data_IF_867178652342
#
_entry.id   IF_867178652342
#
_cell.length_a   1.000
_cell.length_b   1.000
_cell.length_c   1.000
_cell.angle_alpha   90.00
_cell.angle_beta   90.00
_cell.angle_gamma   90.00
#
_symmetry.space_group_name_H-M   'P 1'
#
loop_
_entity.id
_entity.type
_entity.pdbx_description
1 polymer ?
#
# COMPACT_ATOMS: atom_id res chain seq x y z
N UNK A 1 -29.78 41.24 -39.94
CA UNK A 1 -28.07 40.52 -40.13
C UNK A 1 -27.98 39.87 -39.11
N UNK A 2 -27.64 38.53 -38.96
CA UNK A 2 -27.21 37.90 -38.65
C UNK A 2 -26.10 37.25 -39.37
N UNK A 3 -24.62 37.36 -39.31
CA UNK A 3 -23.49 36.72 -39.76
C UNK A 3 -22.91 35.89 -39.14
N UNK A 4 -23.26 34.17 -39.56
CA UNK A 4 -22.97 33.04 -39.11
C UNK A 4 -21.17 33.13 -39.64
N UNK A 5 -19.89 32.74 -38.10
CA UNK A 5 -18.75 32.42 -38.56
C UNK A 5 -18.76 31.11 -38.20
N UNK A 6 -18.08 29.98 -39.35
CA UNK A 6 -17.89 28.92 -38.91
C UNK A 6 -16.09 29.17 -38.85
N UNK A 7 -15.97 28.58 -37.78
CA UNK A 7 -14.62 27.88 -37.49
C UNK A 7 -14.85 26.71 -38.11
N UNK A 8 -13.50 26.07 -39.37
CA UNK A 8 -13.03 24.90 -39.51
C UNK A 8 -12.11 24.75 -38.54
N UNK A 9 -12.22 23.24 -37.99
CA UNK A 9 -10.88 22.60 -37.30
C UNK A 9 -10.45 21.44 -38.22
N UNK A 10 -9.27 22.17 -38.12
CA UNK A 10 -8.47 21.31 -38.96
C UNK A 10 -7.72 20.18 -38.03
N UNK A 11 -9.00 18.97 -38.47
CA UNK A 11 -8.18 17.58 -37.44
C UNK A 11 -7.22 17.09 -38.61
N UNK A 12 -5.73 17.30 -37.69
CA UNK A 12 -5.11 16.10 -38.08
C UNK A 12 -4.38 15.32 -37.87
N UNK A 13 -5.29 14.36 -38.87
CA UNK A 13 -4.67 13.48 -38.93
C UNK A 13 -3.82 12.64 -39.07
N UNK A 14 -2.88 11.82 -37.71
CA UNK A 14 -1.35 11.65 -37.68
C UNK A 14 -1.87 10.03 -38.44
N UNK A 15 -2.00 9.57 -39.93
CA UNK A 15 -1.25 8.28 -40.24
C UNK A 15 -0.12 7.75 -39.73
N UNK A 16 0.19 7.20 -38.70
CA UNK A 16 1.26 6.72 -38.82
C UNK A 16 0.87 4.90 -39.16
N UNK A 17 1.65 4.69 -40.43
CA UNK A 17 1.46 3.51 -41.29
C UNK A 17 1.04 2.28 -40.96
N UNK A 18 0.60 1.76 -41.56
CA UNK A 18 0.70 -0.17 -41.56
C UNK A 18 1.92 -0.26 -42.61
N UNK A 19 2.29 0.17 -42.68
CA UNK A 19 4.25 -0.41 -43.29
C UNK A 19 4.95 0.18 -42.86
N UNK A 20 4.78 0.68 -41.41
CA UNK A 20 6.25 0.70 -40.97
C UNK A 20 5.99 -0.40 -39.70
N UNK A 21 5.52 -1.27 -39.31
CA UNK A 21 4.79 -2.55 -38.58
C UNK A 21 5.26 -3.69 -38.88
N UNK A 22 5.18 -3.50 -40.40
CA UNK A 22 5.64 -4.89 -41.77
C UNK A 22 7.16 -4.41 -41.69
N UNK A 23 7.84 -3.58 -41.47
CA UNK A 23 9.59 -3.41 -41.96
C UNK A 23 10.01 -3.59 -40.26
N UNK A 24 9.56 -3.64 -39.31
CA UNK A 24 10.22 -4.28 -38.00
C UNK A 24 9.86 -5.23 -37.99
N UNK A 25 8.79 -5.89 -38.26
CA UNK A 25 8.49 -7.44 -38.18
C UNK A 25 9.70 -8.10 -38.84
N UNK A 26 10.19 -7.92 -39.99
CA UNK A 26 11.47 -8.30 -40.46
C UNK A 26 12.80 -8.20 -40.20
N UNK A 27 13.30 -7.66 -38.68
CA UNK A 27 14.21 -7.40 -38.28
C UNK A 27 14.46 -8.54 -37.50
N UNK A 28 15.97 -8.89 -37.54
CA UNK A 28 15.80 -10.34 -36.55
C UNK A 28 15.92 -10.15 -35.64
N UNK A 29 16.70 -8.55 -34.91
CA UNK A 29 16.78 -8.14 -33.56
C UNK A 29 15.05 -8.49 -32.87
N UNK A 30 14.36 -7.72 -34.01
CA UNK A 30 12.80 -7.71 -33.52
C UNK A 30 12.21 -8.83 -33.07
N UNK A 31 12.70 -9.64 -34.26
CA UNK A 31 11.86 -10.80 -33.70
C UNK A 31 12.27 -12.28 -32.43
N UNK A 32 13.91 -11.67 -32.38
CA UNK A 32 14.36 -12.24 -31.17
C UNK A 32 13.72 -11.84 -29.89
N UNK A 33 13.21 -10.39 -29.70
CA UNK A 33 12.90 -9.94 -28.62
C UNK A 33 11.61 -10.15 -28.55
N UNK A 34 10.55 -10.71 -29.72
CA UNK A 34 9.58 -11.14 -29.32
C UNK A 34 9.42 -12.82 -28.96
N UNK A 35 10.32 -13.37 -29.18
CA UNK A 35 10.74 -14.55 -28.91
C UNK A 35 11.09 -14.50 -27.41
N UNK A 36 11.70 -13.72 -27.35
CA UNK A 36 12.62 -13.80 -25.77
C UNK A 36 11.51 -13.02 -24.81
N UNK A 37 10.48 -12.19 -25.24
CA UNK A 37 9.31 -11.65 -24.28
C UNK A 37 8.76 -11.98 -23.53
N UNK A 38 8.05 -13.22 -23.81
CA UNK A 38 7.46 -14.24 -22.80
C UNK A 38 8.22 -15.21 -21.82
N UNK A 39 9.53 -15.21 -21.81
CA UNK A 39 10.36 -15.61 -20.91
C UNK A 39 10.74 -14.50 -19.80
N UNK A 40 10.84 -13.17 -20.15
CA UNK A 40 11.48 -11.91 -19.34
C UNK A 40 10.16 -11.23 -18.61
N UNK A 41 8.87 -11.16 -19.29
CA UNK A 41 7.43 -11.15 -19.14
C UNK A 41 7.26 -11.69 -17.61
N UNK A 42 6.13 -11.38 -16.90
CA UNK A 42 5.84 -11.43 -15.42
C UNK A 42 3.94 -11.52 -15.46
N UNK A 43 3.19 -12.99 -15.64
CA UNK A 43 1.79 -12.60 -15.71
C UNK A 43 1.53 -11.85 -14.51
N UNK A 44 0.45 -11.16 -14.89
CA UNK A 44 -0.47 -10.53 -12.98
C UNK A 44 -1.14 -11.61 -12.24
N UNK A 45 -1.01 -11.03 -11.04
CA UNK A 45 -1.60 -11.68 -9.91
C UNK A 45 -3.14 -11.20 -9.31
N UNK A 46 -3.65 -12.22 -9.62
CA UNK A 46 -5.65 -11.58 -9.59
C UNK A 46 -5.44 -11.31 -7.86
N UNK A 47 -6.26 -10.85 -7.47
CA UNK A 47 -6.85 -10.48 -5.44
C UNK A 47 -7.53 -11.77 -5.20
N UNK A 48 -7.34 -11.99 -3.90
CA UNK A 48 -8.26 -13.45 -3.84
C UNK A 48 -8.56 -13.24 -2.56
N UNK A 49 -9.12 -14.34 -1.92
CA UNK A 49 -9.51 -14.54 -0.74
C UNK A 49 -8.74 -15.92 -0.39
N UNK A 50 -7.65 -15.70 0.04
CA UNK A 50 -6.88 -16.90 0.96
C UNK A 50 -7.58 -17.41 1.98
N UNK A 51 -7.61 -18.92 1.97
CA UNK A 51 -8.09 -19.58 3.32
C UNK A 51 -7.38 -19.09 4.62
N UNK A 52 -6.25 -18.86 4.83
CA UNK A 52 -5.34 -18.46 5.82
C UNK A 52 -5.39 -17.14 6.13
N UNK A 53 -4.69 -16.37 4.98
CA UNK A 53 -4.86 -14.98 5.24
C UNK A 53 -5.66 -13.85 4.09
N UNK A 54 -6.73 -14.83 4.32
CA UNK A 54 -8.03 -13.59 3.82
C UNK A 54 -8.48 -12.60 2.74
N UNK A 55 -8.36 -11.86 2.73
CA UNK A 55 -8.19 -10.65 1.61
C UNK A 55 -7.09 -10.49 1.62
N UNK A 56 -6.44 -10.49 0.07
CA UNK A 56 -4.91 -10.04 -0.36
C UNK A 56 -5.13 -9.42 -1.64
N UNK A 57 -4.26 -9.10 -1.73
CA UNK A 57 -4.79 -7.72 -3.13
C UNK A 57 -4.06 -8.40 -4.15
N UNK A 58 -4.44 -8.11 -5.62
CA UNK A 58 -3.63 -8.46 -6.84
C UNK A 58 -2.20 -7.59 -6.65
N UNK A 59 -1.35 -8.01 -7.33
CA UNK A 59 -0.17 -7.23 -8.60
C UNK A 59 0.27 -7.53 -9.32
N UNK A 60 0.41 -6.52 -10.22
CA UNK A 60 1.19 -6.74 -11.76
C UNK A 60 1.64 -7.55 -12.09
N UNK A 61 1.42 -7.76 -13.48
CA UNK A 61 2.31 -8.26 -14.39
C UNK A 61 3.48 -6.89 -14.86
N UNK A 62 4.71 -7.79 -15.53
CA UNK A 62 4.92 -7.22 -16.71
C UNK A 62 4.95 -7.69 -17.88
N UNK A 63 5.31 -6.77 -19.01
CA UNK A 63 5.12 -7.55 -20.09
C UNK A 63 6.56 -6.74 -20.65
N UNK A 64 7.20 -7.27 -22.01
CA UNK A 64 7.76 -6.30 -22.35
C UNK A 64 7.58 -5.66 -23.52
N UNK A 65 7.69 -4.44 -23.60
CA UNK A 65 7.38 -3.32 -24.79
C UNK A 65 8.81 -3.93 -25.83
N UNK A 66 7.94 -4.93 -26.51
CA UNK A 66 8.86 -5.50 -27.97
C UNK A 66 9.45 -3.86 -28.98
N UNK A 67 8.36 -2.97 -29.09
CA UNK A 67 8.98 -1.70 -29.84
C UNK A 67 10.33 -0.85 -29.34
N UNK A 68 9.50 -0.69 -27.94
CA UNK A 68 10.21 0.01 -27.01
C UNK A 68 11.96 -0.03 -26.80
N UNK A 69 11.75 -1.35 -26.49
CA UNK A 69 13.17 -2.75 -26.33
C UNK A 69 14.00 -2.47 -27.48
N UNK A 70 13.38 -2.91 -28.71
CA UNK A 70 14.12 -3.07 -30.27
C UNK A 70 14.79 -1.21 -30.45
N UNK A 71 14.45 -0.71 -30.26
CA UNK A 71 14.84 1.32 -30.32
C UNK A 71 16.23 1.42 -29.55
N UNK A 72 16.14 0.54 -27.89
CA UNK A 72 17.06 0.75 -27.34
C UNK A 72 18.25 -0.34 -27.71
N UNK A 73 18.01 -1.09 -28.19
CA UNK A 73 19.19 -2.31 -28.90
C UNK A 73 19.20 -1.87 -30.22
N UNK A 74 18.07 -0.93 -30.60
CA UNK A 74 18.86 -0.89 -32.38
C UNK A 74 19.96 -0.41 -32.83
N UNK A 75 21.22 0.37 -31.99
CA UNK A 75 22.18 0.99 -32.17
C UNK A 75 23.11 -0.17 -31.80
N UNK A 76 23.18 -1.64 -31.12
CA UNK A 76 23.68 -2.54 -31.13
C UNK A 76 23.78 -3.40 -32.01
N UNK A 77 22.23 -3.65 -32.13
CA UNK A 77 22.11 -5.01 -33.67
C UNK A 77 21.83 -6.29 -32.67
N UNK A 78 22.03 -5.93 -31.22
CA UNK A 78 21.69 -7.34 -30.21
C UNK A 78 21.08 -7.49 -29.32
N UNK A 79 20.48 -8.68 -29.07
CA UNK A 79 20.10 -8.88 -28.26
C UNK A 79 20.60 -8.32 -26.44
N UNK A 80 20.07 -7.54 -25.64
CA UNK A 80 20.71 -7.19 -24.54
C UNK A 80 19.54 -7.54 -23.47
N UNK A 81 19.40 -7.96 -22.42
CA UNK A 81 18.06 -8.54 -21.39
C UNK A 81 18.06 -7.41 -20.75
N UNK A 82 19.34 -6.39 -20.27
CA UNK A 82 19.38 -4.98 -19.54
C UNK A 82 18.81 -3.74 -20.24
N UNK A 83 18.47 -3.90 -21.45
CA UNK A 83 18.11 -2.66 -22.10
C UNK A 83 16.54 -3.09 -22.48
N UNK A 84 16.00 -4.28 -22.11
CA UNK A 84 14.11 -4.29 -21.67
C UNK A 84 13.56 -3.20 -21.14
N UNK A 85 12.50 -2.75 -22.20
CA UNK A 85 11.65 -2.27 -21.27
C UNK A 85 10.49 -2.83 -21.16
N UNK A 86 9.98 -2.35 -20.43
CA UNK A 86 8.44 -3.25 -19.43
C UNK A 86 7.21 -1.91 -19.61
N UNK A 87 6.43 -2.79 -19.83
CA UNK A 87 4.71 -1.83 -19.03
C UNK A 87 4.50 -2.89 -18.35
N UNK A 88 3.27 -2.22 -17.05
CA UNK A 88 2.66 -3.10 -16.09
C UNK A 88 1.27 -3.55 -16.75
N UNK A 89 1.44 -4.61 -16.42
CA UNK A 89 -0.35 -5.44 -16.81
C UNK A 89 -1.16 -5.54 -15.71
N UNK A 90 -2.09 -5.06 -15.55
CA UNK A 90 -3.07 -4.96 -14.12
C UNK A 90 -3.44 -6.55 -14.02
N UNK A 91 -3.85 -7.01 -12.83
CA UNK A 91 -4.76 -7.81 -12.79
C UNK A 91 -6.15 -7.76 -13.15
N UNK A 92 -6.83 -9.13 -13.17
CA UNK A 92 -8.69 -9.35 -13.65
C UNK A 92 -9.05 -8.80 -12.61
N UNK A 93 -8.81 -8.85 -11.04
CA UNK A 93 -9.62 -9.50 -9.60
C UNK A 93 -8.53 -8.61 -8.82
N UNK A 94 -9.57 -7.35 -8.38
CA UNK A 94 -9.13 -6.17 -7.42
C UNK A 94 -9.16 -6.47 -6.16
N UNK A 95 -8.23 -5.55 -5.12
CA UNK A 95 -8.57 -5.94 -3.87
C UNK A 95 -10.17 -5.52 -3.49
N UNK A 96 -10.96 -4.05 -4.09
CA UNK A 96 -12.07 -3.94 -4.11
C UNK A 96 -13.48 -4.73 -4.91
N UNK A 97 -12.59 -5.96 -5.32
CA UNK A 97 -14.07 -6.69 -5.97
C UNK A 97 -14.10 -7.79 -5.36
N UNK A 98 -13.19 -8.09 -4.09
CA UNK A 98 -13.54 -8.96 -2.87
C UNK A 98 -14.63 -8.97 -2.37
N UNK A 99 -15.26 -9.71 -1.78
CA UNK A 99 -16.21 -9.86 -0.76
C UNK A 99 -15.63 -9.03 0.56
N UNK A 100 -16.32 -8.96 1.63
CA UNK A 100 -15.90 -8.04 2.83
C UNK A 100 -14.81 -9.73 3.54
N UNK A 101 -13.97 -8.98 3.39
CA UNK A 101 -13.08 -9.87 4.38
C UNK A 101 -11.73 -8.86 5.45
N UNK A 102 -11.34 -9.38 6.67
CA UNK A 102 -9.78 -8.42 6.68
C UNK A 102 -8.65 -9.26 6.19
N UNK A 103 -7.77 -8.25 6.12
CA UNK A 103 -6.50 -7.98 5.23
C UNK A 103 -5.25 -8.59 6.09
N UNK A 104 -4.69 -9.36 6.08
CA UNK A 104 -3.46 -9.68 7.21
C UNK A 104 -2.34 -9.41 6.17
N UNK A 105 -1.99 -9.29 5.06
CA UNK A 105 -0.62 -9.05 4.26
C UNK A 105 -1.00 -8.22 2.78
N UNK A 106 0.06 -7.62 2.68
CA UNK A 106 0.05 -7.85 1.10
C UNK A 106 0.54 -8.35 -0.04
N UNK A 107 0.41 -8.46 -0.98
CA UNK A 107 0.93 -9.79 -2.31
C UNK A 107 1.94 -10.51 -2.13
N UNK A 108 2.22 -11.52 -1.72
CA UNK A 108 3.63 -12.08 -1.14
C UNK A 108 4.74 -11.98 -2.42
N UNK A 109 4.68 -11.75 -3.24
CA UNK A 109 5.59 -11.71 -4.27
C UNK A 109 6.05 -9.81 -4.73
N UNK A 110 5.15 -9.22 -3.62
CA UNK A 110 5.79 -7.58 -3.81
C UNK A 110 6.71 -7.39 -2.31
N UNK A 111 7.89 -7.15 -2.82
CA UNK A 111 9.41 -7.21 -1.94
C UNK A 111 9.10 -5.74 -0.84
N UNK A 112 7.73 -5.62 -0.29
CA UNK A 112 7.52 -4.23 0.14
C UNK A 112 6.65 -4.96 1.77
N UNK A 113 7.16 -3.81 2.34
CA UNK A 113 6.45 -4.34 4.22
C UNK A 113 5.69 -2.86 4.45
N UNK A 114 4.74 -2.92 5.31
CA UNK A 114 3.75 -1.98 5.73
C UNK A 114 3.75 -2.22 6.46
N UNK A 115 4.35 -0.06 7.31
CA UNK A 115 4.59 -0.22 8.59
C UNK A 115 2.98 -0.01 9.33
N UNK A 116 2.22 -0.08 10.62
CA UNK A 116 1.53 0.47 11.38
C UNK A 116 1.76 0.82 12.56
N UNK A 117 1.38 1.93 12.86
CA UNK A 117 1.33 2.50 14.43
C UNK A 117 -0.32 2.40 15.36
N UNK A 118 -0.51 2.21 15.85
CA UNK A 118 -2.03 2.42 16.80
C UNK A 118 -1.60 2.81 17.78
N UNK A 119 -2.51 4.18 17.74
CA UNK A 119 -2.32 5.36 18.79
C UNK A 119 -3.69 5.53 19.48
N UNK A 120 -3.58 5.42 20.62
CA UNK A 120 -4.27 5.59 22.00
C UNK A 120 -3.32 6.15 23.21
N UNK A 121 -2.24 6.36 23.20
CA UNK A 121 -1.23 7.03 24.30
C UNK A 121 0.06 7.08 23.38
N UNK A 122 1.23 7.65 24.21
CA UNK A 122 2.47 7.52 23.78
C UNK A 122 2.77 8.73 23.21
N UNK A 123 2.32 9.98 22.80
CA UNK A 123 2.11 11.29 22.38
C UNK A 123 3.77 11.62 22.48
N UNK A 124 4.39 11.60 23.64
CA UNK A 124 5.85 11.42 23.94
C UNK A 124 6.86 11.11 22.49
N UNK A 125 6.29 9.79 22.33
CA UNK A 125 6.98 9.30 21.22
C UNK A 125 7.04 9.51 19.94
N UNK A 126 5.66 10.10 19.61
CA UNK A 126 5.60 10.61 18.13
C UNK A 126 6.66 11.47 17.59
N UNK A 127 6.79 12.57 17.83
CA UNK A 127 7.99 13.26 17.50
C UNK A 127 9.10 12.84 17.18
N UNK A 128 9.62 11.81 17.45
CA UNK A 128 10.97 11.02 17.24
C UNK A 128 10.32 10.18 16.54
N UNK A 129 9.69 9.41 16.54
CA UNK A 129 8.99 8.57 15.24
C UNK A 129 8.78 9.38 13.88
N UNK A 130 8.03 10.10 13.66
CA UNK A 130 7.94 11.00 12.70
C UNK A 130 8.91 11.88 12.24
N UNK A 131 9.81 12.08 13.25
CA UNK A 131 11.14 12.81 12.71
C UNK A 131 12.02 11.10 11.72
N UNK A 132 11.94 10.27 12.49
CA UNK A 132 12.84 8.99 12.08
C UNK A 132 11.73 8.60 10.84
N UNK A 133 10.36 8.75 10.40
CA UNK A 133 9.61 8.46 9.47
C UNK A 133 10.41 9.33 8.02
N UNK A 134 10.50 10.40 8.36
CA UNK A 134 10.97 11.31 7.92
C UNK A 134 12.19 11.91 7.29
N UNK A 135 13.36 11.32 8.08
CA UNK A 135 14.82 10.88 7.94
C UNK A 135 15.19 9.98 6.87
N UNK A 136 13.98 8.73 7.13
CA UNK A 136 13.76 7.43 5.62
C UNK A 136 13.04 7.85 4.58
N UNK A 137 12.85 8.95 4.19
CA UNK A 137 11.86 8.95 3.38
C UNK A 137 10.36 7.77 3.28
N UNK A 138 10.04 7.86 4.73
CA UNK A 138 8.68 6.56 4.61
C UNK A 138 7.63 7.14 4.99
N UNK A 139 6.61 6.46 4.28
CA UNK A 139 5.10 6.62 5.09
C UNK A 139 4.64 5.28 6.46
N UNK A 140 4.18 5.64 7.24
CA UNK A 140 3.25 4.27 7.95
C UNK A 140 1.72 4.88 7.96
N UNK A 141 1.05 3.81 8.33
CA UNK A 141 -0.72 4.37 8.71
C UNK A 141 -0.64 4.31 9.99
N UNK A 142 -1.12 4.88 10.35
CA UNK A 142 -1.31 5.67 11.90
C UNK A 142 -2.98 5.37 12.51
N UNK A 143 -3.51 4.49 13.19
CA UNK A 143 -4.34 4.16 13.67
C UNK A 143 -5.27 4.41 14.35
N UNK A 144 -5.64 5.75 14.64
CA UNK A 144 -6.17 6.54 15.21
C UNK A 144 -7.28 6.25 16.65
N UNK A 145 -7.31 5.91 17.72
CA UNK A 145 -8.85 5.91 18.96
C UNK A 145 -9.01 7.08 18.62
N UNK A 146 -10.48 6.97 18.40
CA UNK A 146 -11.34 8.46 18.36
C UNK A 146 -11.39 9.78 19.77
N UNK A 147 -11.52 8.81 20.85
CA UNK A 147 -10.96 9.76 21.93
C UNK A 147 -9.75 10.03 21.99
N UNK A 148 -8.63 9.24 21.81
CA UNK A 148 -7.31 10.43 21.56
C UNK A 148 -7.65 11.04 21.01
N UNK A 149 -7.96 11.03 19.79
CA UNK A 149 -8.26 12.33 18.57
C UNK A 149 -8.44 13.34 19.15
N UNK A 150 -9.73 13.49 19.84
CA UNK A 150 -10.46 14.23 20.47
C UNK A 150 -9.75 14.90 21.86
N UNK A 151 -9.10 14.32 22.52
CA UNK A 151 -8.15 15.00 23.45
C UNK A 151 -6.53 15.25 23.40
N UNK A 152 -6.41 14.89 22.16
CA UNK A 152 -4.95 15.67 21.34
C UNK A 152 -5.13 15.98 19.66
N UNK A 153 -5.77 16.76 19.53
CA UNK A 153 -6.34 17.59 18.20
C UNK A 153 -4.42 17.87 17.69
N UNK A 154 -3.79 18.21 18.39
CA UNK A 154 -2.83 18.48 17.98
C UNK A 154 -1.46 17.95 18.08
N UNK A 155 -1.48 16.74 18.17
CA UNK A 155 -0.85 15.73 18.12
C UNK A 155 -1.31 14.87 16.47
N UNK A 156 -2.73 14.51 16.64
CA UNK A 156 -3.52 14.21 15.46
C UNK A 156 -3.26 14.87 14.41
N UNK A 157 -2.94 16.42 14.20
CA UNK A 157 -2.31 17.38 13.05
C UNK A 157 -1.50 17.02 12.53
N UNK A 158 -0.24 16.92 14.09
CA UNK A 158 1.38 16.84 13.85
C UNK A 158 1.57 15.22 12.69
N UNK A 159 0.57 14.46 12.78
CA UNK A 159 1.13 13.33 12.12
C UNK A 159 0.59 13.52 10.78
N UNK A 160 -0.58 14.20 10.63
CA UNK A 160 -0.81 14.13 8.73
C UNK A 160 -0.37 15.64 8.10
N UNK A 161 0.21 16.36 8.96
CA UNK A 161 1.39 17.65 8.38
C UNK A 161 2.59 16.83 7.79
N UNK A 162 2.60 16.15 9.08
CA UNK A 162 4.11 14.88 8.23
C UNK A 162 3.93 14.18 7.37
N UNK A 163 2.77 14.02 6.93
CA UNK A 163 2.42 13.59 5.41
C UNK A 163 2.20 12.06 5.60
N UNK A 164 1.94 11.72 6.85
CA UNK A 164 1.41 10.21 7.32
C UNK A 164 -0.26 9.99 6.70
N UNK A 165 -0.23 8.48 6.90
CA UNK A 165 -1.49 8.49 6.34
C UNK A 165 -2.41 8.25 7.86
N UNK A 166 -3.69 8.55 8.16
CA UNK A 166 -4.52 8.28 9.54
C UNK A 166 -5.75 6.99 9.16
N UNK A 167 -5.93 6.33 9.92
CA UNK A 167 -6.83 5.08 10.04
C UNK A 167 -7.76 5.13 10.95
N UNK A 168 -8.37 4.38 11.40
CA UNK A 168 -9.44 4.55 12.05
C UNK A 168 -9.34 3.22 13.30
N UNK A 169 -8.85 3.38 14.98
CA UNK A 169 -9.23 2.41 15.37
C UNK A 169 -10.15 2.10 16.69
N UNK A 170 -11.38 2.43 16.18
CA UNK A 170 -12.49 2.59 17.16
C UNK A 170 -12.11 3.71 18.19
N UNK A 171 -13.03 4.21 18.84
CA UNK A 171 -13.83 5.21 19.86
C UNK A 171 -12.98 5.39 20.62
N UNK A 172 -13.17 3.80 21.56
CA UNK A 172 -13.04 3.68 23.04
C UNK A 172 -11.80 2.25 23.18
N UNK A 173 -11.85 1.19 22.55
CA UNK A 173 -10.37 0.81 22.32
C UNK A 173 -11.45 -0.47 23.01
N UNK A 174 -12.89 -0.69 22.42
CA UNK A 174 -13.10 -2.12 23.34
C UNK A 174 -13.31 -3.27 22.47
N UNK A 175 -13.57 -4.24 23.24
CA UNK A 175 -13.54 -5.86 22.25
C UNK A 175 -14.58 -5.71 21.42
N UNK A 176 -14.43 -5.35 20.12
CA UNK A 176 -15.30 -5.16 19.29
C UNK A 176 -15.97 -6.44 18.61
N UNK A 177 -15.19 -7.64 19.01
CA UNK A 177 -15.88 -8.99 18.49
C UNK A 177 -17.14 -9.71 19.67
N UNK A 178 -17.51 -8.36 20.36
CA UNK A 178 -18.78 -8.72 21.97
C UNK A 178 -19.68 -8.12 21.47
N UNK A 179 -19.60 -6.63 21.26
CA UNK A 179 -20.27 -5.58 20.63
C UNK A 179 -21.25 -5.73 19.66
N UNK A 180 -22.41 -5.09 20.08
CA UNK A 180 -23.39 -5.23 18.99
C UNK A 180 -23.47 -4.60 17.81
N UNK A 181 -24.16 -5.29 16.40
CA UNK A 181 -23.97 -4.02 15.16
C UNK A 181 -24.14 -2.60 15.25
N UNK A 182 -25.12 -1.86 16.08
CA UNK A 182 -25.12 -0.56 16.21
C UNK A 182 -23.95 0.18 16.94
N UNK A 183 -23.59 -0.46 18.21
CA UNK A 183 -22.02 -0.08 18.78
C UNK A 183 -20.64 -0.49 18.34
N UNK A 184 -20.64 -1.38 17.06
CA UNK A 184 -19.83 -1.45 16.28
C UNK A 184 -19.93 0.05 15.28
N UNK A 185 -21.07 0.14 14.72
CA UNK A 185 -21.19 1.31 13.65
C UNK A 185 -20.75 2.34 14.67
N UNK A 186 -21.22 3.05 15.81
CA UNK A 186 -21.30 3.74 16.71
C UNK A 186 -19.83 4.38 16.89
N UNK A 187 -19.11 3.09 17.26
CA UNK A 187 -17.50 3.29 17.35
C UNK A 187 -16.89 3.95 16.33
N UNK A 188 -16.83 2.88 14.87
CA UNK A 188 -16.23 3.44 13.92
C UNK A 188 -16.80 4.84 13.15
N UNK A 189 -18.21 5.05 13.28
CA UNK A 189 -18.42 6.47 12.30
C UNK A 189 -17.87 7.43 13.28
N UNK A 190 -17.89 7.61 14.51
CA UNK A 190 -17.73 8.61 15.21
C UNK A 190 -16.30 9.01 15.44
N UNK A 191 -15.70 7.87 15.24
CA UNK A 191 -13.87 7.73 14.84
C UNK A 191 -13.68 8.46 13.49
N UNK A 192 -14.38 8.51 12.94
CA UNK A 192 -14.20 8.88 11.04
C UNK A 192 -14.14 10.08 11.41
N UNK A 193 -15.58 10.64 11.89
CA UNK A 193 -16.10 12.00 12.21
C UNK A 193 -14.93 12.69 13.60
N UNK A 194 -14.23 12.61 14.14
CA UNK A 194 -13.06 12.57 14.84
C UNK A 194 -12.10 12.64 13.70
N UNK A 195 -11.82 11.56 13.45
CA UNK A 195 -10.16 12.24 12.20
C UNK A 195 -10.45 13.27 11.34
N UNK A 196 -11.34 12.49 10.85
CA UNK A 196 -11.82 13.74 9.18
C UNK A 196 -11.69 15.57 9.91
N UNK A 197 -12.71 15.36 10.77
CA UNK A 197 -12.39 16.99 11.52
C UNK A 197 -11.27 17.57 11.63
N UNK A 198 -10.18 16.79 12.42
CA UNK A 198 -9.06 16.96 13.25
C UNK A 198 -8.28 17.08 11.66
N UNK A 199 -8.05 16.37 11.17
CA UNK A 199 -7.02 16.29 9.87
C UNK A 199 -7.28 16.52 8.67
N UNK A 200 -8.53 16.66 7.89
CA UNK A 200 -9.12 16.71 6.60
C UNK A 200 -9.02 15.72 5.74
N UNK A 201 -8.09 14.05 6.49
CA UNK A 201 -8.18 13.29 5.85
C UNK A 201 -9.07 12.15 5.63
N UNK A 202 -9.50 11.81 4.56
CA UNK A 202 -10.51 10.64 4.24
C UNK A 202 -10.16 9.31 5.19
N UNK A 203 -10.54 8.54 5.76
CA UNK A 203 -10.43 7.17 6.44
C UNK A 203 -10.52 6.12 5.32
N UNK A 204 -9.84 5.78 5.17
CA UNK A 204 -9.94 3.98 4.16
C UNK A 204 -9.68 2.69 4.83
N UNK A 205 -8.81 3.26 6.13
CA UNK A 205 -8.27 1.56 6.98
C UNK A 205 -8.95 1.64 8.37
N UNK A 206 -9.14 0.79 8.50
CA UNK A 206 -9.79 0.16 10.21
C UNK A 206 -9.07 -0.93 10.69
N UNK A 207 -8.20 -0.70 11.69
CA UNK A 207 -7.83 -1.80 12.30
C UNK A 207 -8.55 -2.05 13.83
N UNK A 208 -9.14 -3.11 13.92
CA UNK A 208 -9.63 -3.64 15.53
C UNK A 208 -9.23 -3.46 16.53
N UNK A 209 -9.10 -2.71 17.83
CA UNK A 209 -8.52 -3.42 19.07
C UNK A 209 -7.96 -4.55 19.11
N UNK A 210 -7.14 -4.58 19.58
CA UNK A 210 -6.02 -6.21 19.89
C UNK A 210 -6.54 -7.07 18.83
N UNK A 211 -6.61 -6.95 17.49
CA UNK A 211 -6.81 -7.28 16.62
C UNK A 211 -8.42 -8.44 16.88
N UNK A 212 -9.28 -7.82 18.03
CA UNK A 212 -9.96 -8.83 17.64
C UNK A 212 -11.50 -8.14 17.07
N UNK A 213 -12.04 -9.41 16.44
CA UNK A 213 -13.07 -8.69 15.64
C UNK A 213 -14.29 -10.41 15.26
N UNK A 214 -15.64 -10.25 15.06
CA UNK A 214 -15.74 -11.03 14.30
C UNK A 214 -16.37 -10.80 12.68
N UNK A 215 -16.74 -11.48 11.56
CA UNK A 215 -17.33 -10.91 10.08
C UNK A 215 -18.09 -9.67 10.19
N UNK A 216 -18.97 -9.92 11.19
CA UNK A 216 -20.01 -8.45 11.28
C UNK A 216 -18.77 -7.33 11.36
N UNK A 217 -18.14 -6.90 12.02
CA UNK A 217 -17.49 -5.58 12.44
C UNK A 217 -16.95 -5.76 11.07
N UNK A 218 -16.15 -6.38 9.96
CA UNK A 218 -15.57 -6.33 8.88
C UNK A 218 -16.63 -5.96 8.23
N UNK A 219 -18.25 -6.47 7.52
CA UNK A 219 -19.25 -5.70 7.05
C UNK A 219 -19.35 -4.44 7.68
N UNK A 220 -19.24 -4.17 8.76
CA UNK A 220 -19.56 -2.54 9.17
C UNK A 220 -18.53 -1.54 8.67
N UNK A 221 -17.09 -2.07 8.80
CA UNK A 221 -16.20 -1.23 8.59
C UNK A 221 -16.26 -1.22 6.72
N UNK A 222 -16.71 -1.75 5.98
CA UNK A 222 -16.59 -2.06 4.41
C UNK A 222 -18.37 -1.16 4.41
N UNK A 223 -19.06 -1.48 5.29
CA UNK A 223 -20.16 -0.64 4.91
C UNK A 223 -19.68 0.82 5.14
N UNK A 224 -18.95 1.12 5.77
CA UNK A 224 -18.21 2.88 6.26
C UNK A 224 -16.90 3.06 5.14
N UNK A 225 -17.01 2.01 4.07
CA UNK A 225 -15.93 2.34 2.65
C UNK A 225 -14.70 2.40 3.46
N UNK A 226 -14.33 1.64 4.51
CA UNK A 226 -13.03 1.66 5.33
C UNK A 226 -12.68 -0.78 5.02
N UNK A 227 -11.27 -1.24 4.47
CA UNK A 227 -10.75 -2.04 4.58
C UNK A 227 -10.28 -2.34 6.34
N UNK A 228 -10.76 -3.71 6.56
CA UNK A 228 -10.33 -4.37 8.04
C UNK A 228 -8.92 -4.81 7.98
N UNK A 229 -7.57 -3.85 8.65
CA UNK A 229 -6.22 -4.17 8.26
C UNK A 229 -5.85 -4.86 9.72
N UNK A 230 -5.42 -6.00 9.30
CA UNK A 230 -4.93 -7.16 10.80
C UNK A 230 -3.05 -6.76 10.24
N UNK A 231 -2.35 -7.80 11.11
CA UNK A 231 -0.57 -7.41 10.99
C UNK A 231 -0.25 -8.89 10.91
N UNK A 232 0.92 -9.22 9.87
CA UNK A 232 1.72 -10.51 10.27
C UNK A 232 2.80 -10.50 11.16
N UNK A 233 3.04 -9.33 11.17
CA UNK A 233 4.41 -9.37 12.36
C UNK A 233 4.19 -8.32 13.28
N UNK A 234 3.98 -9.01 14.65
CA UNK A 234 3.88 -8.11 15.87
C UNK A 234 4.57 -8.03 16.73
N UNK A 235 5.15 -6.51 17.12
CA UNK A 235 6.73 -6.02 17.56
C UNK A 235 6.71 -6.73 18.92
N UNK A 236 5.37 -6.11 19.93
CA UNK A 236 5.05 -6.67 21.32
C UNK A 236 5.69 -5.87 22.11
N UNK A 237 5.90 -4.32 21.66
CA UNK A 237 6.50 -2.94 21.97
C UNK A 237 5.95 -3.17 22.93
N UNK A 238 4.13 -2.94 23.14
CA UNK A 238 4.18 -2.73 24.43
C UNK A 238 4.39 -3.38 25.99
N UNK A 239 4.83 -4.14 25.56
CA UNK A 239 5.63 -5.07 26.77
C UNK A 239 7.06 -4.18 27.02
N UNK A 240 7.33 -3.52 26.66
CA UNK A 240 8.44 -2.39 26.58
C UNK A 240 9.66 -3.47 26.86
N UNK A 241 10.07 -4.50 25.76
CA UNK A 241 11.32 -5.28 25.28
C UNK A 241 12.23 -4.09 25.35
N UNK A 242 13.35 -4.62 25.22
CA UNK A 242 14.55 -4.24 24.81
C UNK A 242 14.62 -3.72 23.29
N UNK A 243 14.98 -2.41 22.97
CA UNK A 243 15.04 -2.48 21.13
C UNK A 243 14.98 -3.31 20.34
N UNK A 244 17.06 -4.36 20.84
CA UNK A 244 17.76 -5.29 20.22
C UNK A 244 16.65 -6.13 19.71
N UNK A 245 15.63 -6.51 20.74
CA UNK A 245 14.48 -7.71 20.86
C UNK A 245 13.15 -7.46 19.93
N UNK A 246 12.93 -5.82 19.82
CA UNK A 246 12.45 -6.03 18.85
C UNK A 246 12.59 -5.77 17.36
N UNK A 247 13.16 -5.46 17.23
CA UNK A 247 14.36 -5.75 15.97
C UNK A 247 14.81 -7.38 15.53
N UNK A 248 15.00 -7.88 16.63
CA UNK A 248 15.52 -9.43 15.98
C UNK A 248 14.20 -10.52 15.78
N UNK A 249 12.96 -9.86 16.60
CA UNK A 249 11.62 -10.32 16.65
C UNK A 249 10.99 -9.74 14.87
N UNK A 250 11.02 -8.98 14.57
CA UNK A 250 10.89 -7.91 13.31
C UNK A 250 12.00 -9.12 11.91
N UNK A 251 12.73 -8.83 12.33
CA UNK A 251 13.95 -9.20 10.91
C UNK A 251 13.49 -11.08 10.71
N UNK A 252 13.43 -11.63 12.12
CA UNK A 252 13.27 -13.11 11.99
C UNK A 252 11.34 -13.69 11.17
N UNK A 253 11.05 -12.40 11.20
CA UNK A 253 9.48 -12.63 10.68
C UNK A 253 8.79 -12.16 9.90
N UNK A 254 9.88 -10.84 9.51
CA UNK A 254 9.43 -10.56 7.46
C UNK A 254 9.47 -11.23 6.62
N UNK A 255 8.72 -11.00 5.45
CA UNK A 255 8.34 -11.77 4.40
C UNK A 255 8.01 -10.16 3.49
N UNK A 256 7.62 -10.65 2.15
CA UNK A 256 6.91 -9.85 1.26
C UNK A 256 5.89 -9.65 1.59
N UNK A 257 5.12 -8.64 1.42
CA UNK A 257 4.26 -8.13 1.51
C UNK A 257 3.54 -7.92 3.40
N UNK A 258 4.94 -8.29 4.33
CA UNK A 258 4.60 -8.26 5.88
C UNK A 258 3.92 -7.22 6.18
N UNK A 259 3.01 -6.85 7.48
CA UNK A 259 2.56 -5.80 8.09
C UNK A 259 2.87 -5.85 9.56
N UNK A 260 3.59 -4.84 9.34
CA UNK A 260 3.83 -4.69 10.98
C UNK A 260 3.70 -3.89 11.69
N UNK A 261 2.83 -4.84 13.27
CA UNK A 261 2.07 -3.60 14.26
C UNK A 261 3.38 -2.86 14.93
N UNK A 262 3.00 -1.77 15.45
CA UNK A 262 3.74 -1.08 16.38
C UNK A 262 2.62 -0.15 16.82
N UNK A 263 3.18 0.54 18.55
CA UNK A 263 2.32 1.66 18.79
C UNK A 263 3.45 2.58 19.41
N UNK A 264 3.23 3.76 19.70
CA UNK A 264 4.51 5.10 19.96
C UNK A 264 4.99 4.56 21.53
N UNK A 265 5.83 4.07 21.42
CA UNK A 265 6.29 3.37 22.87
C UNK A 265 8.12 3.81 22.89
N UNK A 266 8.57 3.92 23.70
CA UNK A 266 10.13 4.06 23.49
C UNK A 266 10.70 3.07 22.86
N UNK A 267 10.94 1.69 23.36
CA UNK A 267 11.33 0.67 22.35
C UNK A 267 11.18 0.77 20.70
N UNK A 268 9.71 0.76 20.72
CA UNK A 268 9.61 1.42 18.61
C UNK A 268 10.12 2.28 18.56
N UNK A 269 10.64 3.96 19.08
CA UNK A 269 10.91 4.94 19.14
C UNK A 269 12.63 4.74 18.83
N UNK A 270 12.93 3.99 19.55
CA UNK A 270 14.24 3.53 19.21
C UNK A 270 14.67 2.47 18.75
N UNK A 271 14.22 1.40 18.29
CA UNK A 271 14.18 0.43 17.00
C UNK A 271 14.06 1.32 15.86
N UNK A 272 12.98 2.03 15.19
CA UNK A 272 12.53 2.31 14.43
C UNK A 272 13.32 2.39 13.13
N UNK A 273 14.47 3.42 13.50
CA UNK A 273 15.53 3.97 12.72
C UNK A 273 16.32 2.54 11.98
N UNK A 274 16.64 1.78 12.84
CA UNK A 274 17.63 0.42 12.51
C UNK A 274 16.72 -0.20 11.52
N UNK A 275 15.05 -0.55 12.20
CA UNK A 275 14.81 -1.11 11.52
C UNK A 275 14.46 -1.34 10.00
N UNK A 276 13.87 0.21 9.47
CA UNK A 276 13.91 0.50 8.29
C UNK A 276 15.43 0.18 7.88
N UNK A 277 16.41 0.35 8.08
CA UNK A 277 17.60 0.56 7.59
C UNK A 277 17.81 -0.45 7.00
N UNK A 278 17.30 -1.67 8.37
CA UNK A 278 17.88 -3.25 7.95
C UNK A 278 16.60 -3.69 6.70
N UNK A 279 15.58 -3.32 6.96
CA UNK A 279 14.28 -3.85 5.92
C UNK A 279 14.80 -3.14 4.75
N UNK A 280 15.25 -2.11 4.29
CA UNK A 280 15.48 -1.70 2.83
C UNK A 280 16.97 -2.60 2.84
N UNK A 281 18.19 -2.76 3.57
CA UNK A 281 19.04 -3.64 3.26
C UNK A 281 19.04 -5.12 2.64
N UNK A 282 17.64 -5.39 3.43
CA UNK A 282 17.21 -6.55 2.80
C UNK A 282 16.41 -6.76 0.94
N UNK A 283 16.32 -5.56 0.53
CA UNK A 283 15.69 -5.53 -0.35
C UNK A 283 14.52 -4.79 -0.35
N UNK A 284 13.92 -4.57 0.57
CA UNK A 284 12.26 -4.37 0.96
C UNK A 284 12.21 -2.70 0.59
N UNK A 285 10.92 -2.74 0.41
CA UNK A 285 9.92 -1.03 -0.15
C UNK A 285 9.76 -1.06 1.01
N UNK A 286 9.30 0.41 2.21
CA UNK A 286 8.66 0.57 3.61
C UNK A 286 7.67 1.49 3.09
N UNK A 287 6.65 1.41 3.35
CA UNK A 287 5.77 2.34 3.39
C UNK A 287 4.57 2.26 4.06
N UNK A 288 3.32 2.73 3.87
CA UNK A 288 2.27 2.85 4.41
C UNK A 288 1.07 1.71 3.53
N UNK A 289 0.34 1.46 4.74
CA UNK A 289 -1.06 0.13 3.88
C UNK A 289 -1.61 0.80 2.53
N UNK A 290 -1.50 1.91 2.22
CA UNK A 290 -2.44 2.63 0.80
C UNK A 290 -1.20 1.94 -0.38
N UNK A 291 0.33 2.32 0.16
CA UNK A 291 1.45 1.67 -0.90
C UNK A 291 1.78 0.34 -0.26
N UNK A 292 1.19 -0.48 0.66
CA UNK A 292 1.63 -1.56 0.75
C UNK A 292 0.65 -2.69 -0.55
N UNK A 293 -0.68 -2.16 -0.25
CA UNK A 293 -1.97 -2.89 -1.12
C UNK A 293 -1.83 -2.17 -2.52
N UNK A 294 -1.37 -1.42 -2.63
CA UNK A 294 -1.15 -1.00 -4.53
C UNK A 294 -1.05 -1.76 -5.36
N UNK A 295 -1.33 -2.28 -6.60
CA UNK A 295 -0.94 -3.13 -7.77
C UNK A 295 0.32 -3.20 -7.85
N UNK A 296 0.66 -1.77 -7.95
CA UNK A 296 1.75 -1.28 -8.26
C UNK A 296 2.86 -1.96 -8.11
N UNK A 297 3.98 -2.03 -9.29
CA UNK A 297 5.13 -2.92 -8.98
C UNK A 297 6.15 -1.42 -8.32
N UNK A 298 6.97 -2.52 -7.66
CA UNK A 298 8.34 -1.61 -6.99
C UNK A 298 9.57 -2.18 -7.49
N UNK A 299 9.74 -2.81 -8.93
CA UNK A 299 10.98 -3.46 -9.79
C UNK A 299 10.97 -2.95 -11.21
#
# INVERSE_FOLDING_TARGET
>A
MRTRIFVFMSIFFFCMGIGSYSALANDDLYEEIQKQAKRYSIEPQNAIIDKIWKAMPGYNGKEVDVEASYYNMKKTGEFDEKQLVYREVSPKTHLEDLSPAPIYRGHPHKKMVGLTINVAWGNEYLPRILETLRKHDVKATFFLEGRWVKENLSAAKMIVDAKQEVGNHSYTHPDMKTLSKNQIYEQLQKTNQMIEAATNQKVRWFAPPSGSFRDEVVEVADGLKMGTIMWTVDTIDWKRPEPEMILQRVMRKVHPGAIVLMHPTSPTAEALDTMISQLKKQGYKVGNITELLDEKRID
#
